data_IF_954962917211
#
_entry.id   IF_954962917211
#
_cell.length_a   1.000
_cell.length_b   1.000
_cell.length_c   1.000
_cell.angle_alpha   90.00
_cell.angle_beta   90.00
_cell.angle_gamma   90.00
#
_symmetry.space_group_name_H-M   'P 1'
#
loop_
_entity.id
_entity.type
_entity.pdbx_description
1 polymer ?
#
# COMPACT_ATOMS: atom_id res chain seq x y z
N UNK A 1 12.90 5.51 10.72
CA UNK A 1 12.49 4.31 11.26
C UNK A 1 13.41 3.35 10.81
N UNK A 2 14.16 2.31 11.36
CA UNK A 2 14.74 1.01 10.44
C UNK A 2 14.18 0.59 9.33
N UNK A 3 14.64 0.33 7.99
CA UNK A 3 13.69 -0.66 7.51
C UNK A 3 13.84 -1.91 8.32
N UNK A 4 12.52 -2.76 7.84
CA UNK A 4 12.25 -3.78 8.64
C UNK A 4 12.40 -5.08 7.79
N UNK A 5 12.49 -5.82 8.82
CA UNK A 5 13.55 -7.50 7.42
C UNK A 5 12.07 -8.18 7.08
N UNK A 6 12.55 -8.80 6.10
CA UNK A 6 10.94 -9.19 4.98
C UNK A 6 10.32 -10.07 5.75
N UNK A 7 10.63 -11.04 6.67
CA UNK A 7 9.80 -11.63 7.35
C UNK A 7 9.17 -11.00 8.94
N UNK A 8 8.90 -9.80 9.06
CA UNK A 8 8.41 -8.45 9.39
C UNK A 8 6.89 -8.76 9.36
N UNK A 9 6.10 -8.52 10.87
CA UNK A 9 5.19 -8.09 10.13
C UNK A 9 4.45 -7.79 9.35
N UNK A 10 3.32 -7.62 8.71
CA UNK A 10 2.84 -6.35 7.43
C UNK A 10 2.33 -5.35 8.26
N UNK A 11 1.61 -5.27 9.29
CA UNK A 11 1.74 -3.92 9.71
C UNK A 11 2.91 -3.07 9.81
N UNK A 12 4.03 -3.81 10.72
CA UNK A 12 5.48 -2.63 10.51
C UNK A 12 5.91 -2.18 9.17
N UNK A 13 5.63 -3.35 7.95
CA UNK A 13 6.07 -3.26 6.62
C UNK A 13 5.26 -1.93 6.18
N UNK A 14 3.98 -1.69 6.05
CA UNK A 14 3.10 -0.98 5.88
C UNK A 14 3.59 0.24 5.90
N UNK A 15 3.51 0.58 7.69
CA UNK A 15 4.14 1.63 8.44
C UNK A 15 5.54 2.11 7.68
N UNK A 16 6.30 1.74 7.40
CA UNK A 16 8.05 1.93 7.31
C UNK A 16 7.46 2.58 6.08
N UNK A 17 6.63 1.77 5.09
CA UNK A 17 7.00 1.65 3.46
C UNK A 17 6.04 3.71 3.39
N UNK A 18 5.13 3.52 4.10
CA UNK A 18 4.08 5.12 4.59
C UNK A 18 5.05 6.05 4.68
N UNK A 19 5.61 5.87 5.91
CA UNK A 19 6.49 7.08 6.72
C UNK A 19 8.11 7.39 6.00
N UNK A 20 8.75 6.01 5.42
CA UNK A 20 9.97 6.54 5.21
C UNK A 20 9.94 6.13 3.56
N UNK A 21 9.47 5.43 3.05
CA UNK A 21 9.68 5.34 1.27
C UNK A 21 8.66 6.22 0.55
N UNK A 22 7.52 6.52 0.68
CA UNK A 22 6.35 7.36 0.20
C UNK A 22 6.48 9.09 1.04
N UNK A 23 6.94 8.52 2.07
CA UNK A 23 7.03 10.25 3.10
C UNK A 23 5.56 10.56 3.32
N UNK A 24 4.88 10.09 3.54
CA UNK A 24 3.46 10.36 3.58
C UNK A 24 2.77 10.17 4.73
N UNK A 25 1.86 11.37 5.09
CA UNK A 25 0.93 11.19 6.38
C UNK A 25 -0.17 9.79 6.11
N UNK A 26 -0.74 9.71 6.84
CA UNK A 26 -1.82 8.55 7.21
C UNK A 26 -3.89 9.28 6.08
N UNK A 27 -3.53 10.87 6.25
CA UNK A 27 -4.57 11.38 5.51
C UNK A 27 -3.92 11.43 4.26
N UNK A 28 -2.69 12.07 3.82
CA UNK A 28 -2.02 11.74 2.12
C UNK A 28 -2.62 10.38 1.84
N UNK A 29 -2.01 9.60 2.32
CA UNK A 29 -2.28 8.04 1.99
C UNK A 29 -3.69 7.75 1.51
N UNK A 30 -4.89 7.99 2.47
CA UNK A 30 -6.28 7.83 2.44
C UNK A 30 -6.75 9.01 1.09
N UNK A 31 -6.39 9.92 0.74
CA UNK A 31 -6.70 10.35 -0.47
C UNK A 31 -6.22 9.88 -1.63
N UNK A 32 -5.08 9.12 -1.28
CA UNK A 32 -4.51 8.59 -2.59
C UNK A 32 -5.39 7.48 -3.25
N UNK A 33 -5.37 6.06 -1.69
CA UNK A 33 -6.30 4.71 -2.19
C UNK A 33 -7.69 4.64 -2.09
N UNK A 34 -7.83 5.81 -1.17
CA UNK A 34 -10.08 6.08 -0.72
C UNK A 34 -10.13 5.61 0.55
N UNK A 35 -9.23 4.73 1.12
CA UNK A 35 -9.47 4.56 2.34
C UNK A 35 -9.30 5.96 3.31
N UNK A 36 -10.03 5.06 4.55
CA UNK A 36 -9.75 6.39 5.66
C UNK A 36 -8.55 6.20 6.38
N UNK A 37 -8.08 7.18 6.79
CA UNK A 37 -7.13 7.70 8.00
C UNK A 37 -6.93 6.49 8.61
N UNK A 38 -8.33 6.13 9.45
CA UNK A 38 -8.49 5.21 10.46
C UNK A 38 -8.06 4.00 10.29
N UNK A 39 -8.75 3.77 8.67
CA UNK A 39 -8.52 1.95 7.99
C UNK A 39 -7.02 1.57 8.07
N UNK A 40 -6.37 2.78 7.69
CA UNK A 40 -5.13 3.09 7.61
C UNK A 40 -4.21 2.42 8.71
N UNK A 41 -4.48 3.41 9.70
CA UNK A 41 -4.17 3.10 11.46
C UNK A 41 -4.36 1.88 11.76
N UNK A 42 -5.33 0.87 11.58
CA UNK A 42 -5.65 -0.40 11.86
C UNK A 42 -5.39 -1.17 10.71
N UNK A 43 -4.63 -1.03 9.37
CA UNK A 43 -4.06 -1.93 8.94
C UNK A 43 -2.64 -1.74 9.35
N UNK A 44 -1.96 -0.94 10.53
CA UNK A 44 -0.76 -0.34 10.66
C UNK A 44 -0.53 -1.05 12.64
N UNK A 45 -1.64 -1.31 12.84
CA UNK A 45 -1.73 -1.95 14.22
C UNK A 45 -1.57 -3.96 14.51
N UNK A 46 -0.47 -3.92 15.10
CA UNK A 46 -0.50 -4.86 15.73
C UNK A 46 -1.18 -5.82 16.42
N UNK A 47 -2.27 -5.27 16.96
CA UNK A 47 -3.49 -5.92 17.39
C UNK A 47 -4.88 -5.79 16.63
N UNK A 48 -4.62 -5.07 15.69
CA UNK A 48 -6.35 -5.32 14.75
C UNK A 48 -6.09 -6.80 13.97
N UNK A 49 -6.47 -7.75 14.12
CA UNK A 49 -7.20 -8.65 13.19
C UNK A 49 -7.61 -8.07 11.77
N UNK A 50 -7.13 -8.50 11.11
CA UNK A 50 -7.86 -7.71 10.13
C UNK A 50 -8.21 -8.63 8.22
N UNK A 51 -9.44 -9.02 7.82
CA UNK A 51 -9.49 -9.67 6.89
C UNK A 51 -8.61 -9.65 5.97
N UNK A 52 -8.50 -10.79 5.59
CA UNK A 52 -7.10 -11.36 4.55
C UNK A 52 -7.60 -10.48 3.12
N UNK A 53 -8.92 -10.64 2.82
CA UNK A 53 -9.13 -10.08 1.50
C UNK A 53 -9.18 -7.94 1.94
N UNK A 54 -9.26 -7.59 2.81
CA UNK A 54 -9.38 -6.40 3.02
C UNK A 54 -7.60 -5.55 3.10
N UNK A 55 -6.86 -6.74 3.57
CA UNK A 55 -5.90 -6.32 3.35
C UNK A 55 -4.57 -6.79 1.94
N UNK A 56 -5.49 -7.49 1.44
CA UNK A 56 -5.40 -7.53 -0.34
C UNK A 56 -5.29 -6.61 -1.08
N UNK A 57 -6.60 -5.74 -0.46
CA UNK A 57 -7.35 -4.88 -1.20
C UNK A 57 -6.45 -3.32 -0.79
N UNK A 58 -5.93 -3.61 0.33
CA UNK A 58 -5.04 -2.59 0.89
C UNK A 58 -3.80 -2.50 0.30
N UNK A 59 -2.99 -3.57 -0.03
CA UNK A 59 -1.66 -4.08 -0.85
C UNK A 59 -1.62 -3.72 -2.27
N UNK A 60 -2.71 -3.49 -3.08
CA UNK A 60 -3.09 -3.52 -4.12
C UNK A 60 -3.23 -1.85 -4.70
N UNK A 61 -4.10 -1.15 -3.85
CA UNK A 61 -4.41 0.02 -3.71
C UNK A 61 -2.87 0.99 -3.29
N UNK A 62 -2.11 0.33 -2.39
CA UNK A 62 -0.60 0.76 -2.04
C UNK A 62 0.10 0.60 -3.15
N UNK A 63 -0.05 -0.51 -3.95
CA UNK A 63 0.68 -0.95 -5.28
C UNK A 63 0.70 0.28 -6.39
N UNK A 64 -0.78 0.32 -6.83
CA UNK A 64 -1.39 1.86 -7.39
C UNK A 64 -0.71 3.00 -7.10
N UNK A 65 -0.73 3.33 -6.01
CA UNK A 65 0.01 4.44 -5.59
C UNK A 65 1.12 4.68 -6.11
N UNK A 66 2.22 4.07 -5.48
CA UNK A 66 3.43 3.41 -5.79
C UNK A 66 3.67 3.66 -7.66
N UNK A 67 2.91 3.44 -8.24
CA UNK A 67 3.20 3.53 -9.78
C UNK A 67 2.34 4.45 -10.36
N UNK A 68 1.95 5.22 -9.48
CA UNK A 68 1.35 6.44 -10.13
C UNK A 68 -0.16 6.37 -10.99
N UNK A 69 -0.41 5.21 -10.83
CA UNK A 69 -2.06 5.03 -11.50
C UNK A 69 -3.32 5.80 -10.67
N UNK A 70 -3.32 6.70 -12.06
CA UNK A 70 -5.33 7.14 -11.60
C UNK A 70 -6.16 6.32 -12.44
N UNK A 71 -6.93 5.52 -11.29
CA UNK A 71 -7.76 4.92 -11.91
C UNK A 71 -9.20 5.00 -11.76
N UNK A 72 -9.85 5.55 -13.40
CA UNK A 72 -11.14 5.72 -13.80
C UNK A 72 -11.84 4.44 -14.32
N UNK A 73 -12.99 4.51 -13.60
CA UNK A 73 -13.94 3.26 -14.33
C UNK A 73 -14.45 3.08 -15.71
N UNK A 74 -14.23 4.61 -16.54
CA UNK A 74 -14.76 4.43 -17.69
C UNK A 74 -13.76 4.65 -18.61
N UNK A 75 -12.68 4.83 -17.97
CA UNK A 75 -11.81 5.42 -18.73
C UNK A 75 -10.42 4.51 -18.86
N UNK A 76 -10.46 3.86 -17.64
CA UNK A 76 -8.96 2.95 -17.51
C UNK A 76 -9.28 1.27 -17.16
N UNK A 77 -8.36 0.43 -18.09
CA UNK A 77 -8.71 -0.45 -18.01
C UNK A 77 -7.54 -1.59 -17.97
N UNK A 78 -6.79 -1.77 -16.95
CA UNK A 78 -5.52 -2.82 -16.94
C UNK A 78 -6.00 -4.27 -17.13
N UNK A 79 -5.25 -4.33 -18.59
CA UNK A 79 -5.15 -6.18 -19.09
C UNK A 79 -3.75 -6.51 -18.94
N UNK A 80 -3.48 -7.44 -17.98
CA UNK A 80 -2.40 -8.15 -17.94
C UNK A 80 -2.62 -9.18 -18.45
N UNK A 81 -1.76 -8.96 -19.67
CA UNK A 81 -1.65 -10.28 -21.07
C UNK A 81 -0.15 -11.37 -20.64
N UNK A 82 0.35 -10.74 -19.91
CA UNK A 82 1.20 -11.53 -19.46
C UNK A 82 1.92 -11.24 -17.79
N UNK A 83 2.56 -12.08 -17.27
CA UNK A 83 3.40 -11.96 -16.11
C UNK A 83 4.05 -10.39 -15.87
N UNK A 84 4.19 -9.71 -15.43
CA UNK A 84 4.02 -8.37 -14.69
C UNK A 84 5.33 -8.66 -14.03
N UNK A 85 6.92 -8.63 -14.24
CA UNK A 85 7.61 -8.46 -13.06
C UNK A 85 7.88 -7.23 -12.45
N UNK A 86 7.15 -6.33 -11.29
CA UNK A 86 7.50 -5.26 -10.56
C UNK A 86 8.72 -5.79 -10.00
N UNK A 87 9.99 -5.01 -10.29
CA UNK A 87 10.95 -4.50 -9.57
C UNK A 87 10.86 -3.26 -9.34
N UNK A 88 10.82 -2.92 -7.77
CA UNK A 88 10.79 -1.22 -7.41
C UNK A 88 12.52 -1.39 -6.42
N UNK A 89 13.59 -0.78 -7.21
CA UNK A 89 14.29 -0.45 -6.72
C UNK A 89 14.96 0.16 -5.72
N UNK A 90 16.12 0.16 -5.32
CA UNK A 90 16.73 -0.01 -3.82
C UNK A 90 16.39 1.66 -3.23
N UNK A 91 15.98 2.68 -3.73
CA UNK A 91 15.65 4.20 -3.41
C UNK A 91 14.15 4.12 -3.19
N UNK A 92 13.71 3.51 -2.47
CA UNK A 92 12.16 4.16 -2.08
C UNK A 92 12.19 3.53 -0.77
#
# INVERSE_FOLDING_TARGET
>A
MDKPPHDAPEHLKARYWREEVLELTRDQLAALTGFSASSIKDFENPSKDIDPMARKRYRLACAAVAMGIQFDWLTTSLKIQQPVQITIGPDA
#
